data_IF_486078444616
#
_entry.id   IF_486078444616
#
_cell.length_a   1.000
_cell.length_b   1.000
_cell.length_c   1.000
_cell.angle_alpha   90.00
_cell.angle_beta   90.00
_cell.angle_gamma   90.00
#
_symmetry.space_group_name_H-M   'P 1'
#
loop_
_entity.id
_entity.type
_entity.pdbx_description
1 polymer ?
#
# COMPACT_ATOMS: atom_id res chain seq x y z
N UNK A 1 -6.03 -11.22 17.49
CA UNK A 1 -6.57 -11.14 16.26
C UNK A 1 -8.03 -11.57 16.36
N UNK A 2 -9.29 -10.44 15.91
CA UNK A 2 -10.43 -11.17 15.37
C UNK A 2 -10.23 -11.58 14.24
N UNK A 3 -11.28 -11.71 13.55
CA UNK A 3 -11.08 -12.08 12.07
C UNK A 3 -11.18 -10.43 11.16
N UNK A 4 -10.35 -9.66 10.87
CA UNK A 4 -10.72 -8.50 10.57
C UNK A 4 -9.26 -7.92 10.08
N UNK A 5 -7.87 -8.19 10.70
CA UNK A 5 -6.60 -7.81 10.86
C UNK A 5 -5.79 -8.67 9.75
N UNK A 6 -5.90 -8.65 8.65
CA UNK A 6 -5.04 -8.76 7.57
C UNK A 6 -4.04 -7.77 6.98
N UNK A 7 -2.76 -8.04 7.00
CA UNK A 7 -1.52 -7.47 6.71
C UNK A 7 -1.48 -7.22 4.74
N UNK A 8 -1.54 -5.82 4.35
CA UNK A 8 -2.06 -5.37 3.19
C UNK A 8 -0.87 -6.54 2.83
N UNK A 9 0.11 -6.76 2.41
CA UNK A 9 0.84 -7.14 1.70
C UNK A 9 0.11 -9.21 1.21
N UNK A 10 -0.69 -9.51 2.27
CA UNK A 10 -0.91 -10.56 2.55
C UNK A 10 -2.55 -10.89 1.81
N UNK A 11 -2.66 -9.49 1.39
CA UNK A 11 -4.07 -8.92 0.49
C UNK A 11 -3.61 -9.01 -0.79
N UNK A 12 -2.32 -8.70 -1.29
CA UNK A 12 -2.06 -8.89 -3.13
C UNK A 12 -1.41 -10.30 -2.90
N UNK A 13 -1.08 -11.09 -2.32
CA UNK A 13 -0.76 -12.72 -2.40
C UNK A 13 -2.09 -13.44 -2.28
N UNK A 14 -3.29 -12.87 -1.96
CA UNK A 14 -4.35 -13.85 -2.48
C UNK A 14 -5.02 -13.37 -4.01
N UNK A 15 -3.93 -12.32 -4.39
CA UNK A 15 -4.48 -11.87 -6.20
C UNK A 15 -3.51 -12.29 -6.54
N UNK A 16 -2.00 -13.14 -6.19
CA UNK A 16 -1.48 -13.71 -6.63
C UNK A 16 -0.39 -12.25 -7.34
N UNK A 17 -0.12 -11.87 -6.88
CA UNK A 17 0.14 -9.79 -7.08
C UNK A 17 1.36 -9.76 -5.59
N UNK A 18 3.27 -9.92 -6.39
CA UNK A 18 3.77 -9.34 -4.72
C UNK A 18 3.97 -7.79 -5.21
N UNK A 19 3.74 -7.58 -3.73
CA UNK A 19 3.89 -6.24 -3.44
C UNK A 19 4.49 -5.80 -2.29
N UNK A 20 5.21 -5.51 -1.78
CA UNK A 20 6.24 -5.09 -1.15
C UNK A 20 6.73 -3.51 -1.34
N UNK A 21 8.10 -3.22 -0.21
CA UNK A 21 8.75 -1.67 -0.25
C UNK A 21 9.78 -1.57 -2.24
N UNK A 22 9.91 -2.81 -2.91
CA UNK A 22 10.56 -2.95 -4.20
C UNK A 22 9.43 -2.88 -4.82
N UNK A 23 8.22 -3.02 -5.05
CA UNK A 23 7.27 -2.82 -6.09
C UNK A 23 5.88 -3.33 -6.19
N UNK A 24 5.60 -3.54 -7.18
CA UNK A 24 3.88 -4.11 -7.19
C UNK A 24 4.16 -4.77 -8.83
N UNK A 25 3.27 -5.90 -9.22
CA UNK A 25 2.67 -5.80 -10.69
C UNK A 25 4.50 -6.09 -11.56
N UNK A 26 4.51 -5.42 -12.47
CA UNK A 26 5.66 -5.00 -13.34
C UNK A 26 6.44 -3.67 -12.90
N UNK A 27 6.18 -2.98 -11.92
CA UNK A 27 6.55 -1.32 -11.43
C UNK A 27 7.68 -2.13 -10.26
N UNK A 28 9.06 -1.30 -10.60
CA UNK A 28 9.54 -1.48 -9.63
C UNK A 28 10.38 0.02 -9.46
N UNK A 29 10.75 -0.10 -7.90
CA UNK A 29 11.24 1.22 -7.27
C UNK A 29 12.48 1.32 -7.58
N UNK A 30 13.22 2.12 -7.95
CA UNK A 30 14.82 2.54 -8.78
C UNK A 30 15.21 3.47 -8.56
N UNK A 31 16.03 4.03 -8.82
CA UNK A 31 17.05 5.62 -8.86
C UNK A 31 15.73 6.31 -9.04
N UNK A 32 15.19 6.28 -10.81
CA UNK A 32 14.82 7.26 -10.91
C UNK A 32 13.06 7.12 -11.13
N UNK A 33 12.13 6.10 -9.94
CA UNK A 33 11.02 6.13 -9.97
C UNK A 33 10.97 5.38 -8.63
N UNK A 34 9.33 6.30 -8.19
CA UNK A 34 9.23 5.57 -5.97
C UNK A 34 7.85 4.76 -6.44
N UNK A 35 7.64 4.33 -5.44
CA UNK A 35 6.35 3.86 -5.40
C UNK A 35 5.39 4.18 -3.69
N UNK A 36 4.82 5.71 -3.70
CA UNK A 36 4.28 5.84 -2.62
C UNK A 36 2.93 5.03 -2.35
N UNK A 37 2.59 4.96 -1.36
CA UNK A 37 1.19 4.46 -0.60
C UNK A 37 0.59 5.63 0.54
N UNK A 38 -0.48 5.46 0.36
CA UNK A 38 -1.59 6.34 1.38
C UNK A 38 -2.50 5.48 2.15
N UNK A 39 -2.90 5.24 3.22
CA UNK A 39 -3.99 4.86 3.61
C UNK A 39 -4.77 6.14 4.22
N UNK A 40 -5.97 5.99 4.32
CA UNK A 40 -6.87 7.28 4.67
C UNK A 40 -8.48 6.28 4.70
N UNK A 41 -9.25 7.23 5.50
CA UNK A 41 -10.42 6.74 5.77
C UNK A 41 -11.32 7.19 4.29
N UNK A 42 -12.52 6.51 3.86
CA UNK A 42 -13.38 6.78 3.59
C UNK A 42 -13.76 8.43 2.98
N UNK A 43 -13.60 9.00 1.80
CA UNK A 43 -14.07 10.39 1.85
C UNK A 43 -13.20 10.91 2.12
N UNK A 44 -11.55 10.88 2.14
CA UNK A 44 -10.27 11.69 2.55
C UNK A 44 -9.89 11.49 1.17
N UNK A 45 -8.24 12.21 1.24
CA UNK A 45 -7.90 12.24 0.34
C UNK A 45 -5.69 11.72 0.72
N UNK A 46 -5.51 11.36 -0.73
CA UNK A 46 -4.02 11.02 -0.05
C UNK A 46 -3.17 12.33 0.23
N UNK A 47 -2.50 11.98 1.34
CA UNK A 47 -1.88 13.27 1.60
C UNK A 47 -0.27 12.84 2.21
N UNK A 48 0.56 13.50 2.55
CA UNK A 48 2.17 13.38 3.53
C UNK A 48 1.99 12.73 4.63
N UNK A 49 0.76 13.00 5.27
CA UNK A 49 0.79 12.70 6.58
C UNK A 49 0.15 11.24 6.96
N UNK A 50 -0.66 10.85 5.83
CA UNK A 50 -1.23 9.72 5.49
C UNK A 50 -0.21 8.19 4.78
N UNK A 51 0.62 8.91 4.93
CA UNK A 51 1.92 7.85 3.61
C UNK A 51 2.14 7.04 4.86
N UNK A 52 2.03 5.48 3.86
CA UNK A 52 2.82 4.45 4.84
C UNK A 52 3.97 4.30 4.28
N UNK A 53 4.97 3.87 5.17
CA UNK A 53 6.31 3.37 4.43
C UNK A 53 6.61 1.56 5.23
N UNK A 54 5.99 1.23 5.75
CA UNK A 54 6.00 -0.25 6.21
C UNK A 54 4.33 -1.03 5.66
N UNK A 55 4.64 -1.56 4.32
CA UNK A 55 3.89 -2.25 3.84
C UNK A 55 3.33 -3.23 4.26
N UNK A 56 4.42 -3.75 4.44
CA UNK A 56 4.03 -5.95 4.75
C UNK A 56 3.34 -5.50 6.00
N UNK A 57 3.35 -4.42 6.94
CA UNK A 57 3.09 -4.80 8.14
C UNK A 57 1.95 -3.65 8.80
N UNK A 58 1.25 -3.00 7.61
CA UNK A 58 0.08 -2.04 7.81
C UNK A 58 -0.82 -2.95 7.70
N UNK A 59 -1.83 -3.19 8.92
CA UNK A 59 -3.26 -3.46 9.67
C UNK A 59 -4.08 -2.97 8.52
N UNK A 60 -5.09 -3.49 7.72
CA UNK A 60 -6.72 -2.70 7.29
C UNK A 60 -7.45 -2.93 8.27
N UNK A 61 -8.06 -1.52 8.32
CA UNK A 61 -9.07 -1.05 8.88
C UNK A 61 -10.58 -1.23 7.71
N UNK A 62 -11.66 -1.35 8.49
CA UNK A 62 -12.90 -1.62 7.50
C UNK A 62 -13.17 0.26 6.82
N UNK A 63 -13.28 0.14 6.01
CA UNK A 63 -14.03 1.50 5.22
C UNK A 63 -12.78 2.62 5.06
N UNK A 64 -11.28 2.01 4.94
CA UNK A 64 -10.18 2.29 4.92
C UNK A 64 -10.22 2.44 3.06
N UNK A 65 -9.39 3.58 2.60
CA UNK A 65 -9.38 3.45 1.03
C UNK A 65 -7.67 3.48 0.83
N UNK A 66 -7.05 2.44 0.11
CA UNK A 66 -5.41 2.28 0.38
C UNK A 66 -5.63 2.55 -1.92
N UNK A 67 -4.50 4.07 -1.72
CA UNK A 67 -3.92 3.97 -2.74
C UNK A 67 -2.47 4.26 -3.34
N UNK A 68 -2.60 3.55 -4.30
CA UNK A 68 -0.79 3.54 -4.50
C UNK A 68 -0.10 4.29 -5.30
N UNK A 69 0.55 4.94 -5.62
CA UNK A 69 1.51 6.16 -6.90
C UNK A 69 2.70 5.45 -6.99
N UNK A 70 2.86 4.78 -8.43
CA UNK A 70 4.12 4.78 -9.16
C UNK A 70 4.46 5.89 -9.82
N UNK A 71 5.58 6.81 -9.48
CA UNK A 71 5.63 7.91 -10.52
C UNK A 71 7.20 7.83 -10.99
N UNK A 72 7.50 8.82 -11.69
CA UNK A 72 8.83 8.93 -11.44
C UNK A 72 9.39 10.14 -10.20
N UNK A 73 10.96 10.13 -9.94
CA UNK A 73 11.56 11.07 -9.10
C UNK A 73 12.38 12.40 -9.81
#
# INVERSE_FOLDING_TARGET
NEAGDVPLGVFFDIWGVHFDETGIFDHRVNETHEMRMHVFASGEVASEENRVTTFDAYLLQNGETIEVHYHAI
#
